data_IF_148179526118
#
_entry.id   IF_148179526118
#
_cell.length_a   1.000
_cell.length_b   1.000
_cell.length_c   1.000
_cell.angle_alpha   90.00
_cell.angle_beta   90.00
_cell.angle_gamma   90.00
#
_symmetry.space_group_name_H-M   'P 1'
#
loop_
_entity.id
_entity.type
_entity.pdbx_description
1 polymer ?
#
# COMPACT_ATOMS: atom_id res chain seq x y z
N UNK A 1 -21.30 10.08 14.54
CA UNK A 1 -22.51 8.79 14.57
C UNK A 1 -22.79 8.72 16.00
N UNK A 2 -23.08 9.44 16.79
CA UNK A 2 -23.85 8.80 18.01
C UNK A 2 -25.52 9.30 18.49
N UNK A 3 -26.52 8.01 17.35
CA UNK A 3 -27.70 8.32 18.20
C UNK A 3 -28.66 7.30 17.68
N UNK A 4 -27.77 6.02 16.86
CA UNK A 4 -28.36 5.13 16.32
C UNK A 4 -28.99 3.97 17.20
N UNK A 5 -27.98 3.07 18.07
CA UNK A 5 -27.83 1.93 19.03
C UNK A 5 -28.83 1.94 20.40
N UNK A 6 -29.50 3.24 20.41
CA UNK A 6 -30.25 3.26 22.02
C UNK A 6 -31.48 3.38 21.70
N UNK A 7 -32.00 3.11 20.40
CA UNK A 7 -33.67 2.98 20.32
C UNK A 7 -34.19 1.17 19.99
N UNK A 8 -32.84 0.64 19.58
CA UNK A 8 -33.37 -0.57 19.32
C UNK A 8 -33.54 -1.73 20.69
N UNK A 9 -32.19 -1.00 21.58
CA UNK A 9 -32.39 -2.22 23.00
C UNK A 9 -33.44 -1.74 23.77
N UNK A 10 -34.12 -0.94 23.70
CA UNK A 10 -35.36 -0.17 24.52
C UNK A 10 -36.75 -1.65 24.08
N UNK A 11 -36.86 -1.31 23.04
CA UNK A 11 -38.05 -2.23 22.29
C UNK A 11 -38.49 -3.49 22.16
N UNK A 12 -36.99 -4.64 22.95
CA UNK A 12 -37.07 -5.76 23.30
C UNK A 12 -37.71 -5.92 24.34
N UNK A 13 -37.46 -4.80 25.40
CA UNK A 13 -37.28 -4.97 27.01
C UNK A 13 -38.73 -5.13 27.37
N UNK A 14 -39.87 -4.19 26.13
CA UNK A 14 -41.34 -3.73 26.32
C UNK A 14 -41.97 -5.16 26.14
N UNK A 15 -41.78 -5.87 25.10
CA UNK A 15 -42.27 -7.35 24.84
C UNK A 15 -42.64 -8.68 25.29
N UNK A 16 -41.39 -8.42 26.10
CA UNK A 16 -40.96 -9.34 27.40
C UNK A 16 -42.39 -9.39 28.54
N UNK A 17 -43.04 -8.11 29.17
CA UNK A 17 -43.85 -7.96 30.14
C UNK A 17 -44.90 -7.47 29.70
N UNK A 18 -45.45 -7.30 28.42
CA UNK A 18 -47.01 -7.13 27.62
C UNK A 18 -47.85 -8.48 27.90
N UNK A 19 -47.47 -9.45 28.51
CA UNK A 19 -48.28 -11.01 27.53
C UNK A 19 -49.02 -11.68 29.18
N UNK A 20 -49.03 -10.72 29.78
CA UNK A 20 -50.17 -11.26 31.32
C UNK A 20 -51.46 -10.95 31.42
N UNK A 21 -52.38 -10.02 30.81
CA UNK A 21 -53.46 -9.71 31.18
C UNK A 21 -54.79 -10.34 30.50
N UNK A 22 -55.37 -11.55 30.71
CA UNK A 22 -56.84 -12.26 30.20
C UNK A 22 -57.48 -12.32 31.26
N UNK A 23 -58.37 -11.28 31.28
CA UNK A 23 -59.69 -11.82 32.11
C UNK A 23 -60.24 -12.78 32.68
N UNK A 24 -60.67 -12.98 33.54
CA UNK A 24 -61.21 -13.87 34.67
C UNK A 24 -62.46 -13.44 35.35
N UNK A 25 -63.62 -13.98 34.38
CA UNK A 25 -65.45 -13.72 35.05
C UNK A 25 -65.55 -14.13 36.49
N UNK A 26 -66.65 -13.35 36.61
CA UNK A 26 -66.66 -13.53 38.48
C UNK A 26 -67.64 -15.06 37.90
N UNK A 27 -67.91 -15.60 39.30
CA UNK A 27 -69.30 -16.06 40.06
C UNK A 27 -68.50 -17.69 40.34
N UNK A 28 -68.47 -17.63 41.66
CA UNK A 28 -69.77 -18.78 42.53
C UNK A 28 -69.09 -18.61 43.85
N UNK A 29 -69.83 -18.07 44.67
CA UNK A 29 -69.60 -18.60 46.32
C UNK A 29 -70.16 -20.12 46.46
N UNK A 30 -69.20 -20.53 47.41
CA UNK A 30 -69.32 -21.75 48.29
C UNK A 30 -68.95 -21.46 49.18
N UNK A 31 -69.55 -21.75 50.47
CA UNK A 31 -68.93 -21.53 51.81
C UNK A 31 -68.21 -23.06 52.15
N UNK A 32 -67.36 -22.95 52.62
CA UNK A 32 -66.92 -24.04 54.43
C UNK A 32 -65.59 -24.36 54.55
N UNK A 33 -65.31 -24.14 55.40
CA UNK A 33 -64.44 -25.01 56.68
C UNK A 33 -62.60 -24.25 56.73
N UNK A 34 -62.28 -23.64 57.63
CA UNK A 34 -60.44 -23.46 58.27
C UNK A 34 -60.29 -24.80 58.26
N UNK A 35 -59.44 -25.56 57.68
CA UNK A 35 -58.15 -25.74 58.19
C UNK A 35 -56.74 -25.72 57.59
N UNK A 36 -55.99 -25.18 58.75
CA UNK A 36 -54.88 -25.18 58.31
C UNK A 36 -53.94 -25.66 57.19
N UNK A 37 -53.41 -25.10 56.79
CA UNK A 37 -51.98 -25.60 56.13
C UNK A 37 -50.96 -24.25 56.10
N UNK A 38 -50.34 -24.17 56.62
CA UNK A 38 -49.06 -22.98 57.04
C UNK A 38 -47.67 -23.42 56.38
N UNK A 39 -47.70 -24.95 56.23
CA UNK A 39 -46.50 -25.49 55.81
C UNK A 39 -45.89 -25.01 54.22
N UNK A 40 -47.49 -25.17 53.58
CA UNK A 40 -47.20 -25.10 51.96
C UNK A 40 -46.71 -23.81 51.45
N UNK A 41 -47.30 -22.70 52.10
CA UNK A 41 -46.93 -21.91 51.77
C UNK A 41 -45.38 -20.97 51.13
N UNK A 42 -45.03 -21.51 52.87
CA UNK A 42 -43.42 -20.96 52.43
C UNK A 42 -42.32 -21.74 51.27
N UNK A 43 -42.62 -23.09 50.98
CA UNK A 43 -41.82 -23.92 50.19
C UNK A 43 -41.78 -23.63 48.58
N UNK A 44 -43.25 -22.83 48.25
CA UNK A 44 -43.53 -22.14 46.95
C UNK A 44 -42.27 -20.41 46.97
N UNK A 45 -42.43 -20.03 47.78
CA UNK A 45 -41.50 -18.48 48.20
C UNK A 45 -40.13 -18.58 48.49
N UNK A 46 -39.73 -19.57 48.87
CA UNK A 46 -38.28 -20.58 48.89
C UNK A 46 -38.15 -20.39 47.26
N UNK A 47 -38.73 -21.05 46.60
CA UNK A 47 -38.23 -21.38 45.10
C UNK A 47 -38.87 -20.24 44.18
N UNK A 48 -39.88 -19.33 44.61
CA UNK A 48 -39.30 -18.27 44.02
C UNK A 48 -38.09 -17.13 44.25
N UNK A 49 -37.69 -16.93 45.64
CA UNK A 49 -36.52 -16.20 45.79
C UNK A 49 -35.21 -16.82 45.55
N UNK A 50 -35.33 -18.94 45.59
CA UNK A 50 -33.98 -19.65 44.67
C UNK A 50 -33.85 -18.59 42.84
N UNK A 51 -34.91 -18.83 42.64
CA UNK A 51 -34.88 -18.54 40.90
C UNK A 51 -34.73 -17.19 41.00
N UNK A 52 -34.82 -15.88 41.47
CA UNK A 52 -34.45 -14.90 41.21
C UNK A 52 -33.40 -14.66 41.85
N UNK A 53 -32.43 -15.34 42.94
CA UNK A 53 -31.21 -15.23 42.99
C UNK A 53 -30.33 -15.46 41.71
N UNK A 54 -30.85 -16.86 41.45
CA UNK A 54 -30.10 -17.37 40.26
C UNK A 54 -30.00 -16.87 38.78
N UNK A 55 -30.90 -15.79 38.58
CA UNK A 55 -31.31 -15.41 38.06
C UNK A 55 -30.27 -13.61 37.95
N UNK A 56 -30.22 -13.28 39.03
CA UNK A 56 -28.82 -12.76 39.40
C UNK A 56 -27.44 -12.32 39.20
N UNK A 57 -27.48 -14.24 39.60
CA UNK A 57 -26.39 -14.91 39.46
C UNK A 57 -25.73 -14.75 38.24
N UNK A 58 -26.94 -15.60 37.03
CA UNK A 58 -26.77 -15.54 35.83
C UNK A 58 -26.52 -14.30 34.86
N UNK A 59 -27.08 -13.08 35.33
CA UNK A 59 -26.78 -11.64 34.71
C UNK A 59 -25.73 -11.17 35.45
N UNK A 60 -25.24 -11.21 36.66
CA UNK A 60 -23.99 -10.77 37.06
C UNK A 60 -22.71 -11.58 36.52
N UNK A 61 -22.74 -12.68 36.01
CA UNK A 61 -22.16 -13.63 35.41
C UNK A 61 -22.00 -12.93 33.82
N UNK A 62 -22.70 -12.95 33.29
CA UNK A 62 -22.93 -12.57 31.93
C UNK A 62 -22.65 -10.75 31.59
N UNK A 63 -22.81 -10.48 33.04
CA UNK A 63 -22.38 -8.52 32.79
C UNK A 63 -20.76 -8.60 32.83
N UNK A 64 -20.00 -9.62 33.98
CA UNK A 64 -18.35 -9.65 33.99
C UNK A 64 -18.23 -10.53 32.38
N UNK A 65 -18.46 -11.54 31.92
CA UNK A 65 -18.38 -11.63 30.62
C UNK A 65 -18.07 -10.69 29.48
N UNK A 66 -19.61 -10.18 29.64
CA UNK A 66 -19.91 -9.01 28.66
C UNK A 66 -18.40 -7.87 29.24
N UNK A 67 -18.29 -7.47 30.29
CA UNK A 67 -17.55 -6.51 30.64
C UNK A 67 -15.65 -7.09 30.52
N UNK A 68 -16.02 -8.04 30.54
CA UNK A 68 -14.53 -9.07 29.83
C UNK A 68 -14.21 -9.05 28.71
N UNK A 69 -15.10 -9.06 27.40
CA UNK A 69 -15.34 -9.29 26.22
C UNK A 69 -15.60 -7.65 25.43
N UNK A 70 -15.91 -6.97 26.50
CA UNK A 70 -15.96 -5.36 25.85
C UNK A 70 -14.11 -5.03 26.48
N UNK A 71 -13.71 -5.04 27.43
CA UNK A 71 -12.15 -4.95 27.87
C UNK A 71 -11.10 -5.70 26.76
N UNK A 72 -11.60 -6.78 26.37
CA UNK A 72 -10.96 -7.37 25.59
C UNK A 72 -11.03 -6.42 23.55
N UNK A 73 -11.97 -5.95 23.64
CA UNK A 73 -12.45 -5.11 22.69
C UNK A 73 -11.74 -3.97 22.51
N UNK A 74 -11.95 -3.08 23.55
CA UNK A 74 -10.44 -2.35 24.16
C UNK A 74 -9.56 -2.75 24.51
N UNK A 75 -8.58 -3.18 23.48
CA UNK A 75 -7.53 -2.98 23.46
C UNK A 75 -6.94 -1.77 22.81
N UNK A 76 -6.55 -0.73 23.60
CA UNK A 76 -6.31 0.74 23.66
C UNK A 76 -5.34 0.35 22.17
N UNK A 77 -6.40 0.98 21.34
CA UNK A 77 -5.96 1.20 19.35
C UNK A 77 -4.55 1.57 19.73
N UNK A 78 -3.55 0.96 18.92
CA UNK A 78 -2.12 1.35 19.16
C UNK A 78 -2.07 3.31 18.56
N UNK A 79 -3.22 3.55 18.06
CA UNK A 79 -3.39 4.93 17.54
C UNK A 79 -3.17 5.41 19.43
N UNK A 80 -3.88 5.15 20.58
CA UNK A 80 -4.37 6.25 21.33
C UNK A 80 -2.49 6.26 22.16
N UNK A 81 -1.80 5.44 21.63
CA UNK A 81 -0.12 5.26 21.92
C UNK A 81 0.81 6.36 21.18
N UNK A 82 0.67 7.06 19.97
CA UNK A 82 0.93 7.66 19.42
C UNK A 82 0.59 9.31 18.95
N UNK A 83 1.53 10.14 18.91
CA UNK A 83 0.84 11.46 18.95
C UNK A 83 0.18 12.44 17.22
N UNK A 84 0.71 11.34 16.28
CA UNK A 84 -0.11 11.58 15.10
C UNK A 84 -0.49 10.12 14.74
N UNK A 85 -1.27 10.21 13.41
CA UNK A 85 -1.83 8.82 12.50
C UNK A 85 -1.67 9.12 11.15
N UNK A 86 -0.78 8.18 10.33
CA UNK A 86 -0.89 8.63 9.14
C UNK A 86 -1.06 7.45 8.12
N UNK A 87 -1.38 7.49 7.32
CA UNK A 87 -1.71 6.56 6.04
C UNK A 87 -1.08 6.78 4.92
N UNK A 88 -0.31 5.24 4.80
CA UNK A 88 0.20 5.02 3.16
C UNK A 88 -1.04 4.35 2.53
N UNK A 89 -1.11 5.01 1.39
CA UNK A 89 -2.33 4.34 0.11
C UNK A 89 -1.22 4.08 -1.30
N UNK A 90 -1.38 2.52 -1.65
CA UNK A 90 -1.26 1.94 -2.57
C UNK A 90 -1.49 1.38 -3.58
N UNK A 91 -1.62 1.14 -4.73
CA UNK A 91 -1.88 0.31 -5.50
C UNK A 91 -1.75 -1.21 -5.34
N UNK A 92 -0.30 -1.75 -5.25
CA UNK A 92 0.01 -2.90 -5.20
C UNK A 92 0.74 -2.96 -3.55
N UNK A 93 -0.16 -2.81 -3.26
CA UNK A 93 0.00 -2.90 -1.35
C UNK A 93 1.03 -4.33 -0.69
N UNK A 94 1.10 -5.89 -2.40
CA UNK A 94 1.65 -6.66 -1.63
C UNK A 94 2.89 -7.10 -2.65
N UNK A 95 3.53 -5.84 -3.04
CA UNK A 95 4.83 -6.06 -3.83
C UNK A 95 5.71 -5.54 -3.07
N UNK A 96 6.76 -6.28 -2.92
CA UNK A 96 8.47 -6.33 -2.12
C UNK A 96 8.72 -4.75 -2.18
N UNK A 97 8.55 -4.29 -3.53
CA UNK A 97 8.78 -2.59 -3.21
C UNK A 97 8.10 -1.87 -2.33
N UNK A 98 6.71 -1.95 -2.29
CA UNK A 98 5.73 -1.47 -1.56
C UNK A 98 5.43 -1.61 -0.23
N UNK A 99 6.29 -3.40 -0.23
CA UNK A 99 6.53 -2.96 1.63
C UNK A 99 7.49 -2.86 1.89
N UNK A 100 8.58 -2.33 1.25
CA UNK A 100 10.10 -2.01 1.60
C UNK A 100 9.57 -0.24 1.68
N UNK A 101 8.94 0.38 1.13
CA UNK A 101 8.40 1.87 1.17
C UNK A 101 7.79 1.80 2.84
N UNK A 102 7.09 1.16 2.51
CA UNK A 102 5.94 0.86 4.08
C UNK A 102 6.82 0.56 5.75
N UNK A 103 7.61 -0.21 5.21
CA UNK A 103 8.93 -0.74 6.55
C UNK A 103 9.73 0.53 6.54
N UNK A 104 10.28 1.48 5.79
CA UNK A 104 10.61 2.71 6.04
C UNK A 104 10.12 3.54 6.74
N UNK A 105 8.90 3.78 6.23
CA UNK A 105 7.79 5.10 6.60
C UNK A 105 7.34 4.25 8.13
N UNK A 106 7.06 2.91 8.84
CA UNK A 106 6.82 2.44 9.48
C UNK A 106 8.05 2.45 10.79
N UNK A 107 9.16 2.23 10.37
CA UNK A 107 10.40 2.75 11.00
C UNK A 107 11.22 3.96 11.91
N UNK A 108 10.76 4.49 10.80
CA UNK A 108 10.99 6.33 10.66
C UNK A 108 9.63 6.76 11.93
N UNK A 109 8.48 6.51 11.37
CA UNK A 109 7.27 7.00 12.18
C UNK A 109 7.66 6.28 13.69
N UNK A 110 8.22 4.47 13.77
CA UNK A 110 7.80 4.66 15.08
C UNK A 110 9.15 5.75 16.39
N UNK A 111 10.08 5.91 15.48
CA UNK A 111 11.31 7.26 15.76
C UNK A 111 10.51 8.34 16.64
N UNK A 112 9.81 8.75 15.30
CA UNK A 112 8.80 10.05 15.48
C UNK A 112 7.70 10.19 16.45
N UNK A 113 7.77 8.79 17.02
CA UNK A 113 6.21 8.56 17.99
C UNK A 113 4.70 8.80 16.88
N UNK A 114 4.46 8.31 15.81
CA UNK A 114 3.66 8.44 14.58
C UNK A 114 3.62 7.21 14.16
N UNK A 115 2.42 6.90 14.10
CA UNK A 115 1.88 5.63 13.98
C UNK A 115 1.35 5.63 12.25
N UNK A 116 2.00 4.61 11.96
CA UNK A 116 2.17 4.54 10.01
C UNK A 116 1.02 3.31 9.67
N UNK A 117 0.17 3.71 9.01
CA UNK A 117 -0.73 2.70 8.44
C UNK A 117 -0.61 2.28 7.04
N UNK A 118 -0.36 0.92 6.65
CA UNK A 118 -0.71 0.85 4.76
C UNK A 118 -2.44 0.32 4.90
N UNK A 119 -2.66 1.38 4.58
CA UNK A 119 -3.93 1.44 4.25
C UNK A 119 -4.92 0.47 3.32
N UNK A 120 -5.70 -0.20 3.83
CA UNK A 120 -6.29 -1.85 3.01
C UNK A 120 -5.53 -2.91 3.42
N UNK A 121 -4.82 -2.91 3.89
CA UNK A 121 -3.61 -4.20 3.86
C UNK A 121 -4.64 -5.33 4.72
N UNK A 122 -5.18 -4.74 5.76
CA UNK A 122 -6.38 -5.50 6.60
C UNK A 122 -7.73 -5.17 6.24
N UNK A 123 -7.94 -5.40 4.41
CA UNK A 123 -9.19 -5.14 3.98
C UNK A 123 -10.15 -6.20 3.67
N UNK A 124 -11.33 -6.68 3.71
CA UNK A 124 -11.20 -8.35 3.21
C UNK A 124 -11.81 -7.91 1.03
N UNK A 125 -11.77 -6.86 1.05
CA UNK A 125 -12.10 -6.81 -0.04
C UNK A 125 -11.02 -5.73 -0.77
N UNK A 126 -10.51 -5.60 -1.98
CA UNK A 126 -9.46 -4.53 -2.90
C UNK A 126 -10.49 -3.11 -2.72
N UNK A 127 -10.07 -2.16 -2.66
CA UNK A 127 -10.52 -0.49 -2.57
C UNK A 127 -9.08 -0.07 -3.63
N UNK A 128 -10.08 0.75 -4.59
CA UNK A 128 -9.38 1.69 -5.89
C UNK A 128 -8.72 2.45 -4.59
N UNK A 129 -7.26 3.71 -5.15
CA UNK A 129 -6.50 4.30 -4.31
C UNK A 129 -7.75 6.02 -4.36
N UNK A 130 -8.69 5.98 -4.71
CA UNK A 130 -9.58 7.14 -4.84
C UNK A 130 -10.62 6.84 -3.83
N UNK A 131 -11.18 5.25 -3.24
CA UNK A 131 -11.76 4.77 -2.34
C UNK A 131 -11.21 4.97 -0.82
N UNK A 132 -9.87 4.54 -0.90
CA UNK A 132 -8.82 4.32 0.26
C UNK A 132 -8.87 5.93 0.27
N UNK A 133 -8.62 6.75 -0.28
CA UNK A 133 -8.52 8.09 0.22
C UNK A 133 -9.29 9.16 0.40
N UNK A 134 -11.05 8.56 0.55
CA UNK A 134 -12.41 8.97 1.16
C UNK A 134 -11.95 8.32 2.26
N UNK A 135 -11.67 6.74 2.76
CA UNK A 135 -11.58 5.88 3.64
C UNK A 135 -10.84 6.92 4.62
N UNK A 136 -9.88 7.24 4.17
CA UNK A 136 -8.45 7.94 4.92
C UNK A 136 -9.49 9.45 5.59
N UNK A 137 -9.51 9.72 4.32
CA UNK A 137 -10.53 11.55 5.25
C UNK A 137 -11.43 11.47 6.24
N UNK A 138 -12.11 10.17 5.61
CA UNK A 138 -13.60 9.61 6.99
C UNK A 138 -12.97 9.22 8.50
N UNK A 139 -11.31 8.77 8.47
CA UNK A 139 -11.42 8.12 9.49
C UNK A 139 -10.51 9.10 10.61
N UNK A 140 -9.77 11.05 10.04
CA UNK A 140 -9.50 11.30 10.78
C UNK A 140 -8.11 10.97 11.25
N UNK A 141 -7.34 10.73 9.96
CA UNK A 141 -5.50 10.19 9.89
C UNK A 141 -5.58 11.73 9.93
N UNK A 142 -4.17 12.18 10.27
CA UNK A 142 -3.62 13.48 10.57
C UNK A 142 -2.90 13.47 9.28
N UNK A 143 -2.65 12.51 8.42
CA UNK A 143 -1.50 12.64 7.39
C UNK A 143 -1.79 11.82 6.18
N UNK A 144 -1.73 11.64 4.91
CA UNK A 144 -1.60 10.73 3.84
C UNK A 144 -0.65 10.56 3.33
N UNK A 145 -0.01 9.70 2.99
CA UNK A 145 0.91 9.28 1.88
C UNK A 145 0.23 8.94 0.54
N UNK A 146 0.11 8.94 -0.44
CA UNK A 146 -0.35 8.26 -1.70
C UNK A 146 0.66 8.19 -2.82
N UNK A 147 0.29 7.09 -3.25
CA UNK A 147 0.98 6.91 -4.33
C UNK A 147 -0.25 7.41 -5.60
N UNK A 148 0.68 8.03 -6.42
CA UNK A 148 -0.14 9.51 -7.33
C UNK A 148 -0.01 9.38 -8.67
N UNK A 149 -0.92 9.95 -9.08
CA UNK A 149 -0.50 10.10 -10.71
C UNK A 149 -0.97 11.57 -11.15
N UNK A 150 -0.85 11.57 -12.29
CA UNK A 150 -1.65 13.17 -12.82
C UNK A 150 -2.83 13.17 -12.95
N UNK A 151 -3.19 12.39 -12.94
CA UNK A 151 -4.86 12.38 -13.08
C UNK A 151 -5.72 13.46 -12.05
N UNK A 152 -6.63 14.00 -13.38
CA UNK A 152 -7.57 15.05 -12.34
C UNK A 152 -8.36 14.67 -11.14
N UNK A 153 -8.99 13.16 -11.19
CA UNK A 153 -9.25 12.52 -10.29
C UNK A 153 -8.16 12.30 -9.06
N UNK A 154 -6.97 12.14 -8.93
CA UNK A 154 -6.13 11.89 -7.88
C UNK A 154 -5.90 13.86 -7.84
N UNK A 155 -6.02 14.47 -8.33
CA UNK A 155 -5.74 15.84 -8.16
C UNK A 155 -6.64 16.17 -7.25
N UNK A 156 -8.14 16.02 -7.40
CA UNK A 156 -9.45 16.61 -6.56
C UNK A 156 -9.50 15.92 -5.45
N UNK A 157 -8.55 14.72 -5.34
CA UNK A 157 -8.48 13.74 -3.48
C UNK A 157 -7.90 14.34 -3.02
N UNK A 158 -6.86 15.04 -3.49
CA UNK A 158 -5.54 15.59 -2.66
C UNK A 158 -6.40 16.81 -2.03
N UNK A 159 -6.98 17.75 -3.14
CA UNK A 159 -7.25 19.22 -2.48
C UNK A 159 -8.36 18.50 -1.92
N UNK A 160 -9.26 18.05 -2.08
CA UNK A 160 -10.46 18.19 -0.94
C UNK A 160 -9.77 17.49 0.34
N UNK A 161 -9.14 16.67 0.37
CA UNK A 161 -7.79 16.05 1.82
C UNK A 161 -7.47 17.04 2.54
N UNK A 162 -6.93 18.48 1.43
CA UNK A 162 -6.14 19.45 1.93
C UNK A 162 -7.28 20.27 2.40
N UNK A 163 -8.10 20.99 1.71
CA UNK A 163 -9.49 21.57 2.28
C UNK A 163 -10.06 21.44 3.61
N UNK A 164 -10.13 19.82 4.41
CA UNK A 164 -10.02 19.17 5.18
C UNK A 164 -9.27 19.39 6.36
N UNK A 165 -7.98 19.75 6.32
CA UNK A 165 -7.05 20.13 7.24
C UNK A 165 -6.02 18.83 7.16
N UNK A 166 -5.99 17.81 5.94
CA UNK A 166 -5.22 16.80 6.04
C UNK A 166 -4.00 17.27 5.16
N UNK A 167 -2.78 16.79 5.42
CA UNK A 167 -1.91 17.22 4.71
C UNK A 167 -1.56 16.35 3.61
N UNK A 168 -1.23 15.98 2.32
CA UNK A 168 -0.92 14.83 1.47
C UNK A 168 0.17 15.25 1.43
N UNK A 169 1.38 14.10 0.71
CA UNK A 169 2.19 13.89 0.39
C UNK A 169 2.39 12.70 -0.59
N UNK A 170 2.77 13.40 -2.08
CA UNK A 170 2.54 12.61 -3.14
C UNK A 170 3.51 11.39 -3.29
N UNK A 171 3.96 10.27 -3.26
CA UNK A 171 4.78 9.51 -3.58
C UNK A 171 4.88 8.65 -4.62
N UNK A 172 5.57 8.20 -4.98
CA UNK A 172 6.73 7.80 -6.47
C UNK A 172 6.37 8.47 -7.36
N UNK A 173 4.50 8.63 -7.66
CA UNK A 173 4.37 9.61 -9.32
C UNK A 173 3.99 11.08 -7.99
N UNK A 174 4.15 12.24 -9.46
CA UNK A 174 3.85 13.11 -8.32
C UNK A 174 2.36 13.49 -9.16
N UNK A 175 1.75 14.90 -8.38
CA UNK A 175 1.05 15.41 -8.90
C UNK A 175 1.16 17.20 -8.47
N UNK A 176 1.27 17.42 -9.41
CA UNK A 176 1.91 19.29 -9.43
C UNK A 176 1.04 19.85 -9.17
N UNK A 177 -0.15 19.65 -9.88
CA UNK A 177 -1.84 20.37 -10.05
C UNK A 177 -2.35 20.23 -8.60
N UNK A 178 -1.80 19.75 -8.15
CA UNK A 178 -2.57 19.81 -6.75
C UNK A 178 -1.94 20.39 -5.97
N UNK A 179 -2.73 20.25 -3.91
CA UNK A 179 -2.60 21.46 -3.55
C UNK A 179 -1.16 20.29 -2.00
N UNK A 180 -0.58 19.16 -2.76
CA UNK A 180 -0.29 18.70 -1.97
C UNK A 180 1.37 19.13 -1.37
N UNK A 181 1.60 19.01 -0.08
CA UNK A 181 2.49 19.55 0.40
C UNK A 181 4.20 18.71 -0.09
N UNK A 182 4.33 18.28 -0.49
CA UNK A 182 5.62 17.41 -0.72
C UNK A 182 5.61 16.56 -1.45
N UNK A 183 6.25 16.01 -2.65
CA UNK A 183 6.69 14.95 -2.99
C UNK A 183 7.93 14.11 -2.87
N UNK A 184 7.46 13.11 -2.59
CA UNK A 184 8.59 11.83 -2.12
C UNK A 184 9.21 10.79 -3.20
N UNK A 185 9.61 10.65 -4.04
CA UNK A 185 10.42 9.89 -5.29
C UNK A 185 11.52 9.65 -5.60
N UNK A 186 11.95 9.27 -6.86
CA UNK A 186 13.10 9.53 -7.11
C UNK A 186 13.33 10.50 -8.59
N UNK A 187 14.50 11.17 -8.70
CA UNK A 187 14.91 12.14 -9.72
C UNK A 187 14.57 11.68 -11.13
N UNK A 188 13.50 11.95 -12.06
CA UNK A 188 13.55 11.40 -13.01
C UNK A 188 14.20 11.68 -14.11
N UNK A 189 15.11 13.04 -14.12
CA UNK A 189 15.96 13.49 -14.91
C UNK A 189 17.19 12.61 -14.74
N UNK A 190 17.76 12.17 -13.03
CA UNK A 190 18.81 12.24 -12.94
C UNK A 190 18.68 10.33 -13.36
N UNK A 191 17.54 10.08 -13.01
CA UNK A 191 17.95 7.95 -13.41
C UNK A 191 17.59 7.96 -14.68
N UNK A 192 16.97 8.83 -15.34
CA UNK A 192 17.15 8.65 -17.08
C UNK A 192 18.68 9.03 -17.08
N UNK A 193 19.59 9.49 -16.90
CA UNK A 193 20.42 10.17 -17.23
C UNK A 193 21.64 8.93 -17.02
N UNK A 194 21.43 8.11 -15.55
CA UNK A 194 21.77 7.22 -15.72
C UNK A 194 21.31 5.65 -16.10
N UNK A 195 20.73 5.39 -16.42
CA UNK A 195 20.24 4.42 -18.01
C UNK A 195 20.98 4.62 -18.99
N UNK A 196 21.05 5.86 -19.55
CA UNK A 196 21.86 6.75 -20.78
C UNK A 196 23.01 6.14 -20.46
N UNK A 197 23.69 5.94 -19.32
CA UNK A 197 25.60 6.19 -18.78
C UNK A 197 25.59 4.42 -19.21
N UNK A 198 24.87 3.87 -18.59
CA UNK A 198 24.39 2.18 -18.39
C UNK A 198 24.46 1.61 -19.86
N UNK A 199 23.54 2.66 -20.66
CA UNK A 199 23.69 2.44 -22.35
C UNK A 199 24.77 2.41 -23.30
N UNK A 200 25.51 3.52 -22.68
CA UNK A 200 27.26 4.09 -22.84
C UNK A 200 27.82 3.19 -22.70
N UNK A 201 27.94 1.99 -21.36
CA UNK A 201 28.94 1.31 -20.97
C UNK A 201 28.90 0.33 -21.74
N UNK A 202 27.47 -0.47 -21.92
CA UNK A 202 27.47 -1.48 -22.83
C UNK A 202 27.83 -1.06 -24.47
N UNK A 203 27.43 -0.16 -24.90
CA UNK A 203 27.98 0.16 -26.07
C UNK A 203 29.66 0.67 -26.42
N UNK A 204 30.34 0.79 -25.32
CA UNK A 204 31.64 1.22 -25.08
C UNK A 204 32.70 -0.11 -25.35
N UNK A 205 31.98 -1.10 -24.84
CA UNK A 205 32.20 -3.14 -25.02
C UNK A 205 31.99 -3.36 -26.09
N UNK A 206 31.06 -2.86 -26.88
CA UNK A 206 30.64 -4.19 -28.52
C UNK A 206 31.42 -3.33 -29.47
N UNK A 207 32.15 -4.49 -30.08
CA UNK A 207 32.52 -4.60 -31.24
C UNK A 207 31.88 -3.96 -32.23
N UNK A 208 30.78 -3.92 -32.65
CA UNK A 208 29.97 -3.51 -33.49
C UNK A 208 29.82 -2.42 -33.87
N UNK A 209 29.63 -2.21 -35.52
CA UNK A 209 29.97 -1.30 -36.23
C UNK A 209 28.49 -1.24 -36.58
N UNK A 210 27.44 -1.66 -36.71
CA UNK A 210 26.33 -1.10 -37.08
C UNK A 210 25.73 -0.43 -35.74
N UNK A 211 24.20 0.53 -36.14
CA UNK A 211 23.67 1.28 -35.02
C UNK A 211 23.15 0.01 -34.29
N UNK A 212 23.67 0.52 -32.70
CA UNK A 212 22.71 -0.50 -31.55
C UNK A 212 21.74 0.48 -31.31
N UNK A 213 20.45 -0.83 -31.42
CA UNK A 213 19.03 -0.22 -30.77
C UNK A 213 18.46 -0.83 -29.44
N UNK A 214 18.07 0.64 -29.07
CA UNK A 214 17.58 0.49 -27.29
C UNK A 214 16.22 1.17 -27.68
N UNK A 215 15.63 -0.20 -26.75
CA UNK A 215 13.82 -0.03 -26.75
C UNK A 215 14.07 0.23 -25.04
N UNK A 216 13.72 1.41 -24.80
CA UNK A 216 12.60 1.49 -23.45
C UNK A 216 11.24 1.78 -23.45
N UNK A 217 11.31 0.80 -22.44
CA UNK A 217 9.14 0.09 -22.16
C UNK A 217 9.29 1.25 -21.55
N UNK A 218 7.97 1.70 -22.03
CA UNK A 218 7.11 2.97 -21.30
C UNK A 218 5.49 2.47 -21.21
N UNK A 219 4.75 3.04 -20.31
CA UNK A 219 3.79 2.61 -19.54
C UNK A 219 2.76 2.89 -20.59
N UNK A 220 1.56 2.14 -21.62
CA UNK A 220 0.49 3.01 -22.11
C UNK A 220 -0.51 4.40 -21.74
N UNK A 221 -0.62 3.87 -20.28
CA UNK A 221 -1.44 4.56 -19.29
C UNK A 221 -0.73 5.67 -18.61
N UNK A 222 0.33 5.49 -18.52
CA UNK A 222 1.27 6.85 -17.92
C UNK A 222 2.03 7.45 -18.74
N UNK A 223 1.02 8.22 -19.47
CA UNK A 223 1.37 9.61 -20.05
C UNK A 223 1.51 10.41 -19.22
N UNK A 224 2.47 10.30 -18.09
CA UNK A 224 2.75 11.54 -17.20
C UNK A 224 4.06 11.78 -17.65
N UNK A 225 4.65 12.75 -16.41
CA UNK A 225 5.45 13.76 -17.07
C UNK A 225 7.08 12.98 -16.55
N UNK A 226 6.86 12.18 -15.66
CA UNK A 226 7.67 11.66 -15.14
C UNK A 226 8.36 10.18 -15.79
N UNK A 227 7.83 9.65 -17.06
CA UNK A 227 8.12 8.74 -18.10
C UNK A 227 8.62 9.80 -18.94
N UNK A 228 8.53 10.51 -19.10
CA UNK A 228 8.93 11.92 -20.38
C UNK A 228 10.44 12.54 -20.12
N UNK A 229 10.35 13.21 -19.02
CA UNK A 229 11.73 13.00 -17.87
C UNK A 229 13.00 12.42 -18.11
N UNK A 230 12.46 11.11 -17.76
CA UNK A 230 13.53 10.10 -17.43
C UNK A 230 13.93 9.53 -19.44
N UNK A 231 13.04 10.24 -20.14
CA UNK A 231 13.60 9.27 -21.78
C UNK A 231 13.92 10.67 -22.35
N UNK A 232 13.84 11.63 -21.82
CA UNK A 232 14.36 13.13 -21.40
C UNK A 232 16.12 12.74 -20.93
N UNK A 233 16.39 12.65 -20.08
CA UNK A 233 17.20 12.22 -19.27
C UNK A 233 18.34 11.18 -20.12
N UNK A 234 17.64 9.72 -20.36
CA UNK A 234 18.25 9.13 -20.79
C UNK A 234 18.94 9.60 -22.59
N UNK A 235 18.03 10.71 -23.21
CA UNK A 235 18.21 11.09 -24.22
C UNK A 235 19.37 12.04 -24.44
N UNK A 236 19.50 13.41 -23.40
CA UNK A 236 20.52 14.35 -22.68
C UNK A 236 21.76 13.10 -22.10
N UNK A 237 22.00 12.42 -21.69
CA UNK A 237 23.10 11.56 -21.26
C UNK A 237 24.22 10.54 -22.60
N UNK A 238 22.95 10.10 -23.49
CA UNK A 238 22.93 9.62 -24.72
C UNK A 238 23.92 10.34 -26.21
N UNK A 239 23.07 12.32 -25.85
CA UNK A 239 23.85 12.95 -26.56
C UNK A 239 25.31 13.63 -26.11
N UNK A 240 25.10 13.76 -24.70
CA UNK A 240 25.97 14.78 -24.10
C UNK A 240 27.23 13.92 -23.18
N UNK A 241 27.44 12.50 -23.21
CA UNK A 241 28.40 12.04 -22.56
C UNK A 241 29.05 11.01 -23.86
N UNK A 242 28.43 10.88 -24.27
CA UNK A 242 28.87 10.38 -26.05
C UNK A 242 30.40 10.05 -26.47
N UNK A 243 30.77 8.73 -25.89
CA UNK A 243 32.12 8.07 -26.28
C UNK A 243 32.56 7.72 -27.22
N UNK A 244 33.23 7.25 -27.52
CA UNK A 244 33.77 6.38 -29.09
C UNK A 244 32.87 5.15 -28.42
N UNK A 245 32.00 4.50 -29.88
CA UNK A 245 31.02 3.55 -29.75
C UNK A 245 30.43 3.04 -31.36
N UNK A 246 29.27 2.58 -31.14
CA UNK A 246 28.02 2.46 -32.17
C UNK A 246 27.24 3.50 -32.23
N UNK A 247 26.75 3.89 -33.59
CA UNK A 247 25.56 5.04 -32.95
C UNK A 247 24.40 4.36 -32.26
N UNK A 248 23.73 5.30 -31.90
CA UNK A 248 22.58 4.67 -30.66
C UNK A 248 21.43 4.95 -30.96
N UNK A 249 20.69 3.83 -31.66
CA UNK A 249 18.85 4.12 -32.17
C UNK A 249 18.09 3.74 -31.16
N UNK A 250 17.49 4.66 -30.10
CA UNK A 250 16.85 5.30 -29.12
C UNK A 250 15.10 5.52 -29.57
N UNK A 251 14.53 3.89 -29.02
CA UNK A 251 13.01 3.54 -29.32
C UNK A 251 11.74 3.70 -27.89
N UNK A 252 10.87 3.96 -28.13
CA UNK A 252 9.96 3.91 -27.02
C UNK A 252 8.91 2.57 -27.69
N UNK A 253 8.77 1.59 -26.92
CA UNK A 253 7.82 0.66 -26.68
C UNK A 253 7.19 0.77 -25.63
N UNK A 254 5.39 1.06 -26.06
CA UNK A 254 4.61 1.18 -25.30
C UNK A 254 3.90 -0.35 -24.67
N UNK A 255 3.97 -0.83 -23.60
CA UNK A 255 3.49 -1.78 -22.33
C UNK A 255 1.87 -1.25 -22.26
N UNK A 256 1.44 -2.18 -22.21
CA UNK A 256 -0.02 -2.46 -21.33
C UNK A 256 0.03 -2.64 -19.87
N UNK A 257 -0.26 -2.36 -18.94
CA UNK A 257 0.80 -1.93 -16.97
C UNK A 257 -0.54 -2.31 -16.55
N UNK A 258 -2.02 -2.27 -17.63
CA UNK A 258 -3.73 -2.53 -16.80
C UNK A 258 -2.87 -3.80 -15.49
N UNK A 259 -2.80 -4.89 -16.43
CA UNK A 259 -2.13 -6.46 -15.40
C UNK A 259 -1.00 -6.38 -15.92
N UNK A 260 -0.59 -7.83 -14.97
CA UNK A 260 0.36 -8.87 -15.38
C UNK A 260 0.64 -9.58 -16.38
N UNK A 261 -0.85 -9.93 -16.61
CA UNK A 261 -0.68 -10.93 -18.06
C UNK A 261 -1.04 -9.90 -19.07
N UNK A 262 -1.23 -8.54 -18.80
CA UNK A 262 -1.40 -7.50 -20.41
C UNK A 262 0.31 -6.93 -20.27
N UNK A 263 1.19 -7.45 -19.36
CA UNK A 263 2.75 -6.98 -19.35
C UNK A 263 3.25 -8.02 -20.08
N UNK A 264 3.00 -8.96 -19.54
CA UNK A 264 3.57 -10.42 -20.16
C UNK A 264 3.46 -10.63 -22.05
N UNK A 265 2.30 -10.39 -21.72
CA UNK A 265 1.60 -10.49 -23.79
C UNK A 265 2.54 -8.79 -24.47
N UNK A 266 2.21 -8.18 -23.99
CA UNK A 266 3.03 -7.27 -24.82
C UNK A 266 4.12 -7.09 -25.09
N UNK A 267 5.10 -7.64 -23.47
CA UNK A 267 6.74 -8.09 -23.67
C UNK A 267 6.61 -9.32 -24.90
N UNK A 268 6.47 -10.48 -24.31
CA UNK A 268 6.05 -11.22 -25.81
C UNK A 268 6.07 -11.24 -26.84
N UNK A 269 5.25 -10.07 -27.46
CA UNK A 269 4.75 -9.51 -28.99
C UNK A 269 6.25 -8.83 -29.26
N UNK A 270 7.10 -8.19 -28.47
CA UNK A 270 8.56 -7.97 -28.89
C UNK A 270 9.18 -8.88 -29.26
N UNK A 271 9.68 -10.14 -28.53
CA UNK A 271 9.95 -11.28 -28.63
C UNK A 271 9.30 -12.12 -29.69
N UNK A 272 8.58 -11.73 -30.41
CA UNK A 272 7.88 -12.61 -31.77
C UNK A 272 7.88 -11.71 -32.99
N UNK A 273 8.76 -10.44 -32.36
CA UNK A 273 9.22 -9.70 -33.83
C UNK A 273 10.49 -10.23 -34.34
N UNK A 274 10.55 -10.18 -35.70
CA UNK A 274 11.78 -10.18 -36.63
C UNK A 274 13.11 -9.84 -36.00
N UNK A 275 13.17 -8.75 -35.78
CA UNK A 275 14.80 -8.14 -34.90
C UNK A 275 14.29 -7.49 -33.66
N UNK A 276 15.12 -7.69 -32.62
CA UNK A 276 14.93 -7.66 -31.23
C UNK A 276 16.01 -6.57 -31.03
N UNK A 277 15.82 -5.88 -30.03
CA UNK A 277 16.37 -4.62 -29.65
C UNK A 277 17.64 -5.31 -28.96
N UNK A 278 18.88 -4.57 -28.92
CA UNK A 278 20.10 -4.84 -28.78
C UNK A 278 20.59 -4.48 -26.89
N UNK A 279 19.44 -3.32 -26.81
CA UNK A 279 19.30 -3.23 -25.19
C UNK A 279 17.72 -3.28 -25.13
N UNK A 280 17.02 -3.60 -24.25
CA UNK A 280 16.06 -2.90 -23.27
C UNK A 280 16.21 -2.61 -22.02
N UNK A 281 15.38 -1.62 -21.80
CA UNK A 281 15.65 -0.85 -21.05
C UNK A 281 13.89 -0.54 -19.86
N UNK A 282 13.78 -1.47 -19.02
CA UNK A 282 12.41 -1.51 -18.14
C UNK A 282 12.48 -0.46 -16.78
N UNK A 283 11.81 0.42 -16.61
CA UNK A 283 11.45 1.90 -15.98
C UNK A 283 10.60 1.08 -14.84
N UNK A 284 10.51 -0.44 -14.48
CA UNK A 284 8.96 -0.78 -13.24
C UNK A 284 9.76 -2.41 -12.86
N UNK A 285 9.50 -2.71 -11.77
CA UNK A 285 10.00 -4.09 -11.46
C UNK A 285 9.19 -4.97 -12.63
N UNK A 286 8.04 -4.94 -12.37
CA UNK A 286 7.42 -6.00 -12.97
C UNK A 286 7.22 -5.87 -14.56
N UNK A 287 7.39 -4.83 -15.50
CA UNK A 287 8.84 -5.04 -16.87
C UNK A 287 9.77 -5.92 -16.72
N UNK A 288 10.65 -5.51 -16.15
CA UNK A 288 12.26 -6.26 -15.46
C UNK A 288 11.98 -7.45 -15.22
N UNK A 289 11.08 -8.14 -14.25
CA UNK A 289 10.89 -9.71 -14.49
C UNK A 289 10.34 -9.86 -15.39
N UNK A 290 9.42 -9.27 -16.49
CA UNK A 290 8.43 -10.10 -17.67
C UNK A 290 9.37 -9.99 -18.70
N UNK A 291 10.52 -9.14 -18.74
CA UNK A 291 11.57 -9.24 -19.85
C UNK A 291 12.51 -10.48 -19.85
N UNK A 292 12.91 -10.23 -18.43
CA UNK A 292 14.12 -11.39 -18.08
C UNK A 292 13.06 -12.81 -18.61
N UNK A 293 11.77 -13.09 -17.55
CA UNK A 293 11.43 -14.25 -18.10
C UNK A 293 11.09 -14.31 -19.94
N UNK A 294 10.83 -13.58 -20.72
CA UNK A 294 11.00 -13.83 -21.72
C UNK A 294 12.26 -13.81 -22.77
N UNK A 295 13.51 -13.12 -22.05
CA UNK A 295 14.61 -13.21 -22.88
C UNK A 295 15.22 -15.18 -22.09
N UNK A 296 14.79 -15.51 -21.24
CA UNK A 296 15.01 -16.90 -21.14
C UNK A 296 14.23 -17.62 -21.85
N UNK A 297 13.00 -17.48 -22.08
CA UNK A 297 11.94 -18.91 -22.51
C UNK A 297 12.19 -18.83 -24.18
N UNK A 298 12.47 -17.55 -24.51
CA UNK A 298 13.03 -17.33 -26.32
C UNK A 298 14.13 -17.56 -26.39
N UNK A 299 15.38 -18.38 -25.27
CA UNK A 299 16.42 -18.69 -25.58
C UNK A 299 17.16 -17.52 -25.95
N UNK A 300 16.85 -16.00 -26.21
CA UNK A 300 18.00 -15.01 -26.40
C UNK A 300 19.04 -14.55 -24.99
N UNK A 301 19.22 -15.00 -24.10
CA UNK A 301 20.28 -14.67 -23.39
C UNK A 301 21.80 -14.42 -24.05
N UNK A 302 21.92 -13.40 -23.53
CA UNK A 302 22.80 -13.01 -24.47
C UNK A 302 22.79 -11.97 -25.77
N UNK A 303 22.08 -12.15 -26.47
CA UNK A 303 21.32 -12.03 -27.41
C UNK A 303 20.74 -10.29 -27.64
N UNK A 304 19.86 -10.12 -25.90
CA UNK A 304 19.38 -9.10 -25.93
C UNK A 304 20.00 -8.81 -24.56
N UNK A 305 20.65 -6.91 -24.24
CA UNK A 305 20.80 -6.80 -22.85
C UNK A 305 19.60 -6.42 -21.96
N UNK A 306 19.43 -6.62 -20.79
CA UNK A 306 18.59 -5.88 -19.75
C UNK A 306 19.18 -5.11 -19.24
N UNK A 307 18.37 -3.56 -19.18
CA UNK A 307 18.94 -2.48 -18.23
C UNK A 307 17.27 -2.90 -17.00
N UNK A 308 17.53 -3.05 -15.89
CA UNK A 308 16.34 -3.78 -14.97
C UNK A 308 15.97 -2.26 -14.05
N UNK A 309 15.42 -2.29 -13.08
CA UNK A 309 14.49 -1.45 -12.29
C UNK A 309 14.21 -2.63 -11.15
N UNK A 310 14.73 -1.95 -9.84
CA UNK A 310 14.57 -2.17 -8.27
C UNK A 310 15.38 -3.62 -8.46
N UNK A 311 15.60 -4.46 -6.99
CA UNK A 311 16.57 -5.44 -6.78
C UNK A 311 15.73 -6.22 -5.89
N UNK A 312 15.10 -7.14 -6.58
CA UNK A 312 14.02 -7.89 -5.68
C UNK A 312 15.26 -9.64 -6.04
N UNK A 313 15.03 -10.51 -5.25
CA UNK A 313 15.52 -11.61 -5.09
C UNK A 313 15.40 -12.03 -6.38
N UNK A 314 14.41 -12.23 -7.43
CA UNK A 314 14.88 -12.48 -8.78
C UNK A 314 15.54 -11.88 -9.58
N UNK A 315 15.35 -10.27 -9.09
CA UNK A 315 16.28 -9.73 -10.45
C UNK A 315 17.75 -9.75 -10.19
N UNK A 316 17.85 -9.57 -8.39
CA UNK A 316 19.51 -9.97 -8.42
C UNK A 316 20.34 -10.99 -8.50
N UNK A 317 19.23 -12.09 -8.66
CA UNK A 317 19.74 -13.76 -9.08
C UNK A 317 19.96 -13.71 -10.62
N UNK A 318 19.07 -12.96 -11.28
CA UNK A 318 19.16 -13.11 -12.84
C UNK A 318 20.45 -12.30 -13.05
N UNK A 319 20.76 -11.15 -12.30
CA UNK A 319 21.98 -10.55 -12.84
C UNK A 319 23.32 -11.31 -12.38
N UNK A 320 23.43 -11.99 -10.86
CA UNK A 320 24.25 -12.86 -10.72
C UNK A 320 24.56 -14.05 -12.00
N UNK A 321 23.22 -14.22 -12.58
CA UNK A 321 23.72 -15.27 -13.65
C UNK A 321 23.74 -14.47 -15.23
N UNK A 322 24.22 -13.59 -15.25
CA UNK A 322 24.49 -12.89 -16.12
C UNK A 322 23.45 -12.55 -17.32
N UNK A 323 21.85 -12.40 -16.76
CA UNK A 323 21.47 -12.88 -17.93
C UNK A 323 20.63 -10.99 -18.09
N UNK A 324 20.70 -10.48 -16.45
CA UNK A 324 19.97 -8.67 -16.88
C UNK A 324 21.80 -8.44 -15.96
N UNK A 325 21.79 -7.43 -16.92
CA UNK A 325 23.52 -6.80 -16.95
C UNK A 325 23.57 -5.62 -16.41
N UNK A 326 22.78 -4.97 -15.57
CA UNK A 326 22.41 -4.03 -14.54
C UNK A 326 20.84 -4.05 -13.76
N UNK A 327 20.89 -3.58 -13.09
CA UNK A 327 19.42 -2.81 -12.58
C UNK A 327 19.71 -1.58 -12.00
N UNK A 328 18.50 -0.60 -11.51
CA UNK A 328 18.82 0.59 -10.69
C UNK A 328 17.77 0.30 -9.53
N UNK A 329 18.40 0.05 -8.55
CA UNK A 329 17.88 0.38 -7.32
C UNK A 329 17.66 1.53 -6.56
N UNK A 330 16.47 1.96 -5.99
CA UNK A 330 15.77 2.51 -5.22
C UNK A 330 16.24 2.40 -3.77
N UNK A 331 16.45 3.33 -3.00
CA UNK A 331 16.36 3.22 -1.37
C UNK A 331 14.66 3.47 -0.89
N UNK A 332 14.41 2.28 -1.18
CA UNK A 332 12.53 2.35 -0.58
C UNK A 332 11.99 2.69 0.74
N UNK A 333 13.25 2.14 1.78
CA UNK A 333 13.31 2.66 2.98
C UNK A 333 13.36 4.00 3.01
N UNK A 334 14.29 5.07 3.09
CA UNK A 334 14.48 5.78 2.31
C UNK A 334 13.43 6.97 2.02
N UNK A 335 12.72 6.28 1.05
CA UNK A 335 11.48 7.22 0.22
C UNK A 335 10.65 6.69 1.27
N UNK A 336 10.10 5.80 2.33
CA UNK A 336 9.59 5.85 3.35
C UNK A 336 9.49 6.45 4.73
N UNK A 337 10.58 6.74 5.09
CA UNK A 337 11.31 7.78 5.73
C UNK A 337 11.35 8.95 5.60
N UNK A 338 11.58 9.26 4.17
CA UNK A 338 10.89 10.89 4.10
C UNK A 338 9.48 11.21 3.84
N UNK A 339 8.38 10.37 3.56
CA UNK A 339 7.23 10.85 4.17
C UNK A 339 7.06 11.29 5.47
N UNK A 340 7.51 10.46 5.98
CA UNK A 340 6.91 10.96 7.36
C UNK A 340 7.66 12.42 7.75
N UNK A 341 9.19 12.18 7.37
CA UNK A 341 9.85 13.54 7.25
C UNK A 341 8.97 14.50 7.23
N UNK A 342 8.73 14.39 5.71
CA UNK A 342 7.96 15.53 5.48
C UNK A 342 6.30 15.81 5.89
N UNK A 343 5.74 15.03 6.49
CA UNK A 343 4.79 15.72 7.71
C UNK A 343 5.38 15.69 8.49
N UNK A 344 6.23 15.55 9.27
CA UNK A 344 6.77 16.08 10.51
C UNK A 344 7.32 17.60 10.09
N UNK A 345 8.07 17.68 9.26
CA UNK A 345 8.48 19.09 9.27
C UNK A 345 7.08 20.04 8.92
N UNK A 346 6.03 19.40 7.97
CA UNK A 346 5.20 19.98 7.53
C UNK A 346 4.35 20.96 9.06
N UNK A 347 4.15 19.77 10.28
CA UNK A 347 3.20 20.09 11.32
C UNK A 347 4.66 21.08 12.57
N UNK A 348 5.28 20.70 12.24
CA UNK A 348 6.63 21.69 12.93
C UNK A 348 6.34 22.98 12.84
N UNK A 349 6.88 23.15 11.38
CA UNK A 349 7.31 24.84 10.73
C UNK A 349 5.90 25.22 9.67
N UNK A 350 5.16 24.79 9.83
CA UNK A 350 3.96 24.77 8.64
C UNK A 350 4.38 24.80 7.10
N UNK A 351 5.59 24.54 7.00
CA UNK A 351 5.73 24.41 5.76
C UNK A 351 6.41 23.01 5.30
N UNK A 352 7.30 22.34 4.20
CA UNK A 352 8.11 21.13 4.09
C UNK A 352 8.84 21.49 2.94
N UNK A 353 9.88 20.97 2.48
CA UNK A 353 10.46 20.74 0.83
C UNK A 353 9.72 20.60 0.33
N UNK A 354 9.16 21.02 -0.48
CA UNK A 354 8.30 20.68 -2.10
C UNK A 354 8.52 19.13 -3.22
N UNK A 355 10.22 18.92 -2.74
CA UNK A 355 10.57 17.31 -2.75
C UNK A 355 11.73 16.65 -1.74
N UNK A 356 11.89 15.56 -1.53
CA UNK A 356 12.31 14.57 -1.34
C UNK A 356 12.82 13.85 -2.01
N UNK A 357 14.26 13.40 -2.68
CA UNK A 357 14.24 12.55 -3.37
C UNK A 357 15.36 11.28 -2.81
N UNK A 358 14.51 10.09 -3.26
CA UNK A 358 15.58 8.92 -2.33
C UNK A 358 16.98 8.77 -3.41
N UNK A 359 18.07 7.72 -2.34
CA UNK A 359 19.27 7.60 -3.54
C UNK A 359 19.06 6.22 -4.27
N UNK A 360 19.69 6.34 -5.30
CA UNK A 360 19.49 5.17 -6.40
C UNK A 360 21.03 4.85 -6.56
N UNK A 361 20.84 3.57 -6.51
CA UNK A 361 22.24 2.56 -6.85
C UNK A 361 22.07 1.81 -7.98
N UNK A 362 23.56 1.35 -8.58
CA UNK A 362 23.79 0.74 -9.89
C UNK A 362 24.01 -0.81 -9.46
N UNK A 363 22.91 -1.98 -9.38
CA UNK A 363 23.68 -2.82 -9.51
C UNK A 363 23.65 -3.94 -10.69
N UNK A 364 25.12 -4.04 -10.97
CA UNK A 364 25.08 -4.76 -11.61
C UNK A 364 26.47 -6.18 -11.25
N UNK A 365 27.05 -7.02 -12.12
CA UNK A 365 27.65 -8.42 -11.77
C UNK A 365 28.67 -7.83 -10.79
N UNK A 366 29.91 -6.90 -10.83
CA UNK A 366 30.82 -6.31 -9.56
C UNK A 366 30.60 -6.24 -8.29
N UNK A 367 29.04 -5.55 -7.88
CA UNK A 367 28.38 -5.70 -6.83
C UNK A 367 27.05 -6.56 -6.35
N UNK A 368 26.51 -7.21 -7.35
CA UNK A 368 25.46 -7.90 -7.01
C UNK A 368 26.40 -9.20 -5.55
N UNK A 369 26.66 -9.42 -5.30
CA UNK A 369 26.98 -10.43 -4.36
C UNK A 369 26.66 -9.32 -3.21
N UNK A 370 27.40 -8.42 -2.78
CA UNK A 370 27.20 -7.68 -1.54
C UNK A 370 25.29 -7.71 -1.17
N UNK A 371 24.57 -7.16 -2.49
CA UNK A 371 23.21 -6.86 -1.91
C UNK A 371 22.73 -8.79 -1.76
N UNK A 372 22.68 -10.01 -2.43
CA UNK A 372 22.24 -11.30 -2.20
C UNK A 372 22.69 -11.50 -0.83
N UNK A 373 23.86 -10.88 0.01
CA UNK A 373 24.41 -11.67 1.00
C UNK A 373 23.54 -10.61 2.21
N UNK A 374 23.28 -9.44 1.90
CA UNK A 374 22.11 -8.16 2.46
C UNK A 374 20.83 -9.12 2.61
N UNK A 375 20.13 -9.74 1.19
CA UNK A 375 19.40 -10.10 1.45
C UNK A 375 18.90 -11.87 2.07
N UNK A 376 19.73 -12.66 2.15
CA UNK A 376 19.80 -13.66 3.35
C UNK A 376 19.91 -13.75 4.48
N UNK A 377 21.04 -12.54 5.18
CA UNK A 377 20.81 -11.86 6.36
C UNK A 377 19.66 -11.35 7.25
N UNK A 378 18.66 -11.03 6.21
CA UNK A 378 17.18 -10.15 6.61
C UNK A 378 16.54 -10.98 6.72
N UNK A 379 15.89 -12.58 6.19
CA UNK A 379 15.30 -13.75 6.14
C UNK A 379 15.57 -14.55 7.16
#
# INVERSE_FOLDING_TARGET
>A
MRSYGKKHFVMVWLFILGGVCRRIPARERVNMSRTTDRAGRNKGQWIVIGFMAFAIIVISICTVIFRSYVRGFHKVTEREKYDQYYVMITEDRKSDFWQSVYRGAYERGQEENVYVDLLGDHLSQEYSRADLMRIAMSSGVDGIFVESDESDEMSQMIDEAVERGIPVVTLYGDNTHSARCSFVGVGSYNLGREYGRQVLKLASVSESTTPMTVAVLVNAHALNSAQNIVCSGIQDALEQEKTQGPEIDLSLITVDDTNTFSVEESIRDIFMNEKLPDIIICLNELSTTCVYQAVVDYNCVGEVAILGYYDTDTILKAIERNVINATISIDTEQMGAFCVDALREYYRYGYTSQYFTADVTIIDQNNVGEYLEEQEEAE
#
